data_IF_522523222258
#
_entry.id   IF_522523222258
#
_cell.length_a   1.000
_cell.length_b   1.000
_cell.length_c   1.000
_cell.angle_alpha   90.00
_cell.angle_beta   90.00
_cell.angle_gamma   90.00
#
_symmetry.space_group_name_H-M   'P 1'
#
loop_
_entity.id
_entity.type
_entity.pdbx_description
1 polymer ?
#
# COMPACT_ATOMS: atom_id res chain seq x y z
N UNK A 1 -22.98 -79.07 6.01
CA UNK A 1 -23.97 -78.69 5.29
C UNK A 1 -24.40 -77.31 5.29
N UNK A 2 -24.16 -76.59 6.25
CA UNK A 2 -24.95 -75.41 6.80
C UNK A 2 -23.34 -74.27 6.04
N UNK A 3 -22.22 -74.60 5.71
CA UNK A 3 -21.50 -73.13 5.03
C UNK A 3 -21.17 -73.40 3.61
N UNK A 4 -22.28 -74.47 2.82
CA UNK A 4 -22.80 -74.08 1.72
C UNK A 4 -23.77 -73.37 1.39
N UNK A 5 -24.83 -73.29 1.88
CA UNK A 5 -26.20 -72.71 1.81
C UNK A 5 -25.86 -71.08 1.92
N UNK A 6 -24.63 -70.50 2.72
CA UNK A 6 -24.69 -69.01 2.74
C UNK A 6 -23.47 -68.51 1.37
N UNK A 7 -23.03 -69.67 1.24
CA UNK A 7 -22.13 -69.01 0.05
C UNK A 7 -22.88 -68.65 -1.23
N UNK A 8 -24.48 -69.37 -1.38
CA UNK A 8 -24.76 -69.46 -2.42
C UNK A 8 -26.42 -68.17 -1.77
N UNK A 9 -26.19 -67.41 -1.20
CA UNK A 9 -27.15 -66.42 -0.65
C UNK A 9 -26.29 -65.46 -1.32
N UNK A 10 -25.06 -65.18 -0.85
CA UNK A 10 -24.37 -63.85 -1.01
C UNK A 10 -24.07 -63.53 -2.58
N UNK A 11 -23.84 -64.70 -3.36
CA UNK A 11 -24.05 -64.83 -4.79
C UNK A 11 -25.28 -64.68 -5.49
N UNK A 12 -26.40 -64.56 -4.94
CA UNK A 12 -27.38 -64.19 -5.84
C UNK A 12 -27.66 -62.29 -5.62
N UNK A 13 -27.30 -62.05 -4.27
CA UNK A 13 -27.33 -61.17 -3.67
C UNK A 13 -26.25 -59.99 -4.64
N UNK A 14 -25.56 -60.34 -4.92
CA UNK A 14 -24.80 -59.75 -6.04
C UNK A 14 -24.78 -59.40 -7.28
N UNK A 15 -26.28 -59.84 -8.02
CA UNK A 15 -26.26 -60.40 -9.58
C UNK A 15 -27.59 -59.23 -9.51
N UNK A 16 -28.39 -58.72 -8.69
CA UNK A 16 -29.44 -57.86 -8.60
C UNK A 16 -28.68 -56.27 -8.85
N UNK A 17 -27.67 -56.04 -8.50
CA UNK A 17 -26.95 -54.57 -8.48
C UNK A 17 -26.29 -53.90 -10.07
N UNK A 18 -27.01 -54.89 -10.80
CA UNK A 18 -26.09 -54.92 -12.65
C UNK A 18 -26.99 -54.30 -13.38
N UNK A 19 -28.74 -54.07 -12.80
CA UNK A 19 -29.44 -53.75 -14.30
C UNK A 19 -30.23 -52.59 -13.89
N UNK A 20 -29.41 -51.55 -13.87
CA UNK A 20 -30.33 -50.26 -13.70
C UNK A 20 -29.15 -48.96 -14.01
N UNK A 21 -29.08 -48.70 -15.05
CA UNK A 21 -27.98 -47.98 -16.12
C UNK A 21 -28.34 -48.29 -17.43
N UNK A 22 -29.24 -47.76 -17.97
CA UNK A 22 -29.68 -48.48 -19.30
C UNK A 22 -31.10 -47.24 -20.11
N UNK A 23 -30.44 -45.44 -19.64
CA UNK A 23 -31.76 -44.57 -20.50
C UNK A 23 -30.74 -43.77 -20.98
N UNK A 24 -30.14 -43.74 -22.33
CA UNK A 24 -29.92 -42.92 -23.23
C UNK A 24 -30.54 -41.57 -22.73
N UNK A 25 -29.91 -40.42 -22.52
CA UNK A 25 -30.60 -38.81 -22.33
C UNK A 25 -29.65 -38.22 -23.49
N UNK A 26 -30.49 -37.78 -23.91
CA UNK A 26 -30.31 -36.50 -25.34
C UNK A 26 -29.57 -35.92 -24.63
N UNK A 27 -28.26 -34.78 -25.49
CA UNK A 27 -27.19 -33.77 -24.57
C UNK A 27 -28.43 -32.50 -24.89
N UNK A 28 -28.81 -32.86 -23.65
CA UNK A 28 -29.57 -31.14 -23.25
C UNK A 28 -28.59 -29.74 -23.36
N UNK A 29 -28.21 -28.64 -24.48
CA UNK A 29 -27.79 -27.68 -24.48
C UNK A 29 -28.40 -26.50 -23.71
N UNK A 30 -28.00 -26.91 -22.28
CA UNK A 30 -28.18 -25.97 -21.23
C UNK A 30 -27.30 -24.45 -21.53
N UNK A 31 -27.38 -23.23 -22.36
CA UNK A 31 -26.38 -22.20 -21.99
C UNK A 31 -26.95 -21.78 -20.72
N UNK A 32 -25.52 -21.90 -20.13
CA UNK A 32 -25.61 -21.63 -18.62
C UNK A 32 -25.69 -20.12 -18.45
N UNK A 33 -26.55 -19.55 -18.22
CA UNK A 33 -27.05 -18.12 -17.93
C UNK A 33 -25.82 -17.88 -17.02
N UNK A 34 -24.79 -16.94 -16.84
CA UNK A 34 -24.44 -16.22 -15.96
C UNK A 34 -24.81 -16.60 -14.24
N UNK A 35 -24.23 -17.69 -13.51
CA UNK A 35 -24.58 -17.08 -12.60
C UNK A 35 -23.31 -16.61 -11.95
N UNK A 36 -23.40 -15.29 -11.15
CA UNK A 36 -22.10 -14.83 -10.83
C UNK A 36 -22.24 -15.78 -9.60
N UNK A 37 -20.85 -16.42 -9.16
CA UNK A 37 -20.48 -17.18 -8.22
C UNK A 37 -20.26 -16.83 -7.12
N UNK A 38 -21.50 -17.40 -6.48
CA UNK A 38 -20.88 -16.42 -4.73
C UNK A 38 -19.75 -17.37 -4.15
N UNK A 39 -18.71 -17.17 -3.98
CA UNK A 39 -17.85 -17.72 -2.93
C UNK A 39 -18.44 -17.94 -1.84
N UNK A 40 -17.65 -18.82 -1.18
CA UNK A 40 -18.14 -19.01 0.47
C UNK A 40 -17.07 -18.38 1.26
N UNK A 41 -16.03 -17.80 0.76
CA UNK A 41 -14.82 -17.13 0.84
C UNK A 41 -15.03 -16.03 1.10
N UNK A 42 -14.54 -15.47 3.13
CA UNK A 42 -13.66 -16.66 3.20
C UNK A 42 -14.09 -17.15 4.47
N UNK A 43 -13.62 -17.95 4.79
CA UNK A 43 -14.09 -19.27 5.69
C UNK A 43 -13.41 -19.18 7.18
N UNK A 44 -12.18 -18.48 6.98
CA UNK A 44 -11.27 -18.58 8.18
C UNK A 44 -10.62 -17.03 8.06
N UNK A 45 -9.68 -16.84 9.09
CA UNK A 45 -8.88 -15.57 9.19
C UNK A 45 -8.38 -14.94 7.91
N UNK A 46 -7.79 -14.06 7.40
CA UNK A 46 -7.01 -13.53 6.99
C UNK A 46 -5.44 -12.77 7.40
N UNK A 47 -4.84 -13.29 6.87
CA UNK A 47 -3.56 -12.36 7.68
C UNK A 47 -3.03 -11.26 6.28
N UNK A 48 -2.49 -10.27 7.03
CA UNK A 48 -2.49 -9.31 6.43
C UNK A 48 -0.69 -9.01 7.12
N UNK A 49 0.16 -9.24 5.98
CA UNK A 49 1.87 -8.69 6.34
C UNK A 49 1.95 -7.52 5.81
N UNK A 50 2.31 -6.79 7.35
CA UNK A 50 2.77 -5.80 7.35
C UNK A 50 4.35 -5.38 7.18
N UNK A 51 4.58 -5.13 6.34
CA UNK A 51 6.66 -5.09 5.98
C UNK A 51 7.30 -4.05 6.98
N UNK A 52 7.03 -3.66 7.81
CA UNK A 52 7.56 -2.81 8.84
C UNK A 52 7.10 -3.16 10.27
N UNK A 53 8.30 -2.09 11.24
CA UNK A 53 7.63 -2.81 12.41
C UNK A 53 6.82 -2.16 13.10
N UNK A 54 5.95 -3.25 14.28
CA UNK A 54 4.55 -2.59 14.63
C UNK A 54 4.78 -1.41 15.36
N UNK A 55 3.75 -0.46 15.43
CA UNK A 55 3.66 0.73 15.67
C UNK A 55 3.46 2.20 14.86
N UNK A 56 4.11 1.49 13.86
CA UNK A 56 4.29 2.88 12.34
C UNK A 56 3.17 2.86 11.89
N UNK A 57 2.65 4.02 10.88
CA UNK A 57 1.46 4.42 10.63
C UNK A 57 1.24 3.35 9.95
N UNK A 58 1.70 2.03 8.82
CA UNK A 58 0.92 1.15 8.43
C UNK A 58 0.30 -0.07 9.24
N UNK A 59 1.16 -0.25 10.11
CA UNK A 59 1.05 -1.19 11.30
C UNK A 59 -0.31 -0.83 12.13
N UNK A 60 -0.52 0.70 12.39
CA UNK A 60 -1.50 1.17 13.03
C UNK A 60 -2.57 1.32 11.88
N UNK A 61 -2.62 1.48 10.88
CA UNK A 61 -3.25 1.27 9.54
C UNK A 61 -4.12 -0.13 9.86
N UNK A 62 -3.54 -0.80 9.18
CA UNK A 62 -3.88 -2.26 9.37
C UNK A 62 -4.54 -2.98 10.61
N UNK A 63 -4.27 -2.37 11.90
CA UNK A 63 -4.91 -2.71 13.18
C UNK A 63 -6.26 -2.05 13.14
N UNK A 64 -6.37 -1.23 12.50
CA UNK A 64 -7.92 -0.52 12.59
C UNK A 64 -8.72 -1.39 11.57
N UNK A 65 -8.53 -1.73 11.05
CA UNK A 65 -9.05 -2.55 9.98
C UNK A 65 -9.66 -3.99 11.18
N UNK A 66 -8.95 -4.52 11.84
CA UNK A 66 -8.97 -5.68 12.29
C UNK A 66 -10.88 -5.72 12.70
N UNK A 67 -10.91 -5.05 13.93
CA UNK A 67 -12.34 -4.80 14.66
C UNK A 67 -13.54 -4.18 13.44
N UNK A 68 -13.08 -3.40 12.63
CA UNK A 68 -13.95 -2.92 11.33
C UNK A 68 -14.45 -4.33 10.55
N UNK A 69 -13.43 -5.28 9.88
CA UNK A 69 -13.57 -6.76 9.55
C UNK A 69 -14.44 -7.70 10.38
N UNK A 70 -13.80 -7.67 11.73
CA UNK A 70 -14.82 -8.13 12.33
C UNK A 70 -16.35 -8.12 13.00
N UNK A 71 -16.60 -7.03 13.16
CA UNK A 71 -18.16 -6.11 13.16
C UNK A 71 -18.92 -6.52 11.58
N UNK A 72 -17.94 -5.91 10.96
CA UNK A 72 -18.91 -6.26 9.43
C UNK A 72 -19.04 -7.60 9.01
N UNK A 73 -18.26 -8.25 8.74
CA UNK A 73 -18.16 -9.57 8.03
C UNK A 73 -17.81 -10.71 9.44
N UNK A 74 -17.86 -10.85 10.17
CA UNK A 74 -17.24 -12.17 11.37
C UNK A 74 -15.80 -12.25 11.00
N UNK A 75 -15.17 -12.01 10.11
CA UNK A 75 -14.05 -12.07 9.74
C UNK A 75 -13.02 -11.94 10.51
N UNK A 76 -11.52 -12.32 10.97
CA UNK A 76 -10.66 -11.56 11.92
C UNK A 76 -9.33 -11.70 11.30
N UNK A 77 -8.63 -10.51 10.94
CA UNK A 77 -7.87 -9.95 10.24
C UNK A 77 -6.34 -10.26 11.32
N UNK A 78 -5.35 -11.12 10.99
CA UNK A 78 -4.38 -11.17 11.55
C UNK A 78 -2.95 -10.39 10.81
N UNK A 79 -3.19 -9.49 11.42
CA UNK A 79 -1.49 -8.54 11.88
C UNK A 79 -0.37 -9.07 11.80
N UNK A 80 0.24 -9.55 10.73
CA UNK A 80 2.01 -10.43 10.66
C UNK A 80 3.34 -9.18 10.50
N UNK A 81 4.16 -8.60 11.47
CA UNK A 81 4.88 -7.43 11.16
C UNK A 81 6.11 -8.71 10.64
N UNK A 82 6.25 -7.93 9.00
CA UNK A 82 7.81 -8.64 8.69
C UNK A 82 8.26 -8.08 7.99
N UNK A 83 9.22 -6.75 8.93
CA UNK A 83 10.39 -5.76 8.73
C UNK A 83 11.62 -6.87 7.70
N UNK A 84 12.00 -5.88 7.36
CA UNK A 84 13.24 -5.99 6.65
C UNK A 84 13.67 -5.29 5.12
N UNK A 85 14.57 -5.18 4.72
CA UNK A 85 15.35 -4.46 3.39
C UNK A 85 14.64 -3.46 2.77
N UNK A 86 14.06 -2.77 3.57
CA UNK A 86 12.64 -1.55 3.00
C UNK A 86 11.23 -1.85 2.73
N UNK A 87 10.91 -2.73 3.31
CA UNK A 87 9.52 -3.44 3.22
C UNK A 87 9.71 -4.62 2.04
N UNK A 88 11.00 -5.15 1.71
CA UNK A 88 11.31 -6.38 0.54
C UNK A 88 11.18 -7.68 0.85
N UNK A 89 11.35 -7.75 2.59
CA UNK A 89 11.72 -9.33 3.09
C UNK A 89 10.03 -9.51 3.62
N UNK A 90 8.79 -8.46 4.01
CA UNK A 90 8.02 -9.14 4.05
C UNK A 90 6.77 -8.93 3.03
N UNK A 91 6.86 -7.98 1.81
CA UNK A 91 6.65 -8.03 0.63
C UNK A 91 6.95 -9.23 -0.37
N UNK A 92 8.53 -9.62 -0.37
CA UNK A 92 8.57 -11.22 -1.06
C UNK A 92 7.21 -12.55 -0.36
N UNK A 93 7.54 -12.28 1.12
CA UNK A 93 6.80 -13.35 1.69
C UNK A 93 5.41 -13.18 1.50
N UNK A 94 5.04 -12.28 1.33
CA UNK A 94 3.33 -12.17 1.02
C UNK A 94 3.39 -12.07 -0.68
N UNK A 95 3.80 -12.35 -1.38
CA UNK A 95 3.53 -12.20 -2.79
C UNK A 95 3.86 -13.85 -3.33
N UNK A 96 5.15 -14.50 -2.69
CA UNK A 96 5.36 -15.83 -2.78
C UNK A 96 4.13 -17.10 -1.95
N UNK A 97 3.14 -16.23 -1.16
CA UNK A 97 2.60 -17.05 -0.15
C UNK A 97 1.32 -17.87 -1.13
N UNK A 98 0.59 -18.83 -0.96
CA UNK A 98 -0.53 -19.22 -2.08
C UNK A 98 -1.78 -18.46 -2.23
N UNK A 99 -1.84 -18.75 -3.20
CA UNK A 99 -2.97 -17.75 -4.33
C UNK A 99 -4.19 -18.10 -3.42
N UNK A 100 -4.63 -18.30 -2.13
CA UNK A 100 -6.58 -18.77 -1.91
C UNK A 100 -6.66 -17.11 -1.28
N UNK A 101 -6.03 -16.14 -1.17
CA UNK A 101 -6.86 -15.09 -0.75
C UNK A 101 -6.84 -15.02 0.68
N UNK A 102 -6.12 -16.00 1.38
CA UNK A 102 -6.19 -15.88 2.92
C UNK A 102 -4.75 -15.18 3.43
N UNK A 103 -3.51 -14.95 2.57
CA UNK A 103 -2.71 -13.93 2.99
C UNK A 103 -2.64 -12.57 2.10
N UNK A 104 -2.12 -11.48 2.41
CA UNK A 104 -2.18 -10.26 1.36
C UNK A 104 -1.08 -9.59 2.56
N UNK A 105 -0.41 -8.97 1.67
CA UNK A 105 0.49 -7.73 1.76
C UNK A 105 0.01 -6.17 1.92
N UNK A 106 0.46 -5.75 2.54
CA UNK A 106 0.44 -4.45 2.77
C UNK A 106 1.83 -3.66 2.21
N UNK A 107 0.85 -3.63 0.76
CA UNK A 107 2.22 -2.67 -0.12
C UNK A 107 2.57 -1.16 0.16
N UNK A 108 3.91 -0.65 0.09
CA UNK A 108 4.18 0.45 -0.07
C UNK A 108 4.52 1.02 -1.05
N UNK A 109 4.31 2.32 -1.39
CA UNK A 109 5.39 3.13 -2.71
C UNK A 109 6.76 3.11 -2.19
N UNK A 110 7.60 2.93 -1.59
CA UNK A 110 8.66 2.36 -0.69
C UNK A 110 9.04 1.09 -2.15
N UNK A 111 8.00 -0.05 -1.71
CA UNK A 111 8.10 -1.23 -2.33
C UNK A 111 8.41 -1.10 -4.26
N UNK A 112 7.57 -0.08 -4.37
CA UNK A 112 7.43 0.30 -5.46
C UNK A 112 8.97 0.87 -5.96
N UNK A 113 9.15 1.59 -5.51
CA UNK A 113 10.72 2.30 -5.57
C UNK A 113 11.82 1.28 -5.75
N UNK A 114 11.53 0.14 -4.84
CA UNK A 114 12.29 -0.58 -4.78
C UNK A 114 12.68 -1.32 -6.14
N UNK A 115 11.10 -1.32 -6.56
CA UNK A 115 10.90 -2.48 -7.92
C UNK A 115 11.63 -1.43 -9.02
N UNK A 116 11.43 -0.46 -8.94
CA UNK A 116 11.67 0.66 -10.46
C UNK A 116 13.27 0.71 -10.66
N UNK A 117 13.97 0.61 -9.27
CA UNK A 117 15.52 1.05 -9.00
C UNK A 117 16.19 -0.88 -9.60
N UNK A 118 15.15 -1.66 -9.83
CA UNK A 118 15.88 -3.45 -9.79
C UNK A 118 16.39 -3.75 -8.61
N UNK A 119 16.26 -3.57 -7.70
CA UNK A 119 16.63 -4.04 -6.09
C UNK A 119 15.89 -4.69 -5.85
N UNK A 120 14.83 -5.19 -5.96
CA UNK A 120 14.03 -6.62 -5.54
C UNK A 120 13.88 -7.40 -6.67
N UNK A 121 13.89 -8.94 -7.01
CA UNK A 121 13.77 -9.68 -8.35
C UNK A 121 12.11 -10.29 -9.15
N UNK A 122 11.80 -8.83 -8.19
CA UNK A 122 9.48 -9.30 -8.28
C UNK A 122 9.24 -8.85 -9.60
N UNK A 123 8.76 -9.51 -10.92
CA UNK A 123 7.75 -9.23 -11.91
C UNK A 123 7.06 -8.40 -11.39
N UNK A 124 7.16 -6.94 -11.32
CA UNK A 124 6.46 -6.00 -10.75
C UNK A 124 4.88 -5.91 -11.49
N UNK A 125 4.54 -6.47 -12.58
CA UNK A 125 3.54 -6.21 -13.47
C UNK A 125 2.76 -7.45 -13.37
N UNK A 126 3.60 -8.48 -12.88
CA UNK A 126 2.32 -10.30 -12.88
C UNK A 126 2.77 -10.56 -11.92
N UNK A 127 3.47 -10.33 -10.72
CA UNK A 127 3.77 -11.17 -9.31
C UNK A 127 3.05 -11.07 -8.24
N UNK A 128 1.76 -10.24 -8.28
CA UNK A 128 0.66 -10.00 -7.34
C UNK A 128 -0.53 -9.01 -8.02
N UNK A 129 -1.53 -9.22 -7.40
CA UNK A 129 -2.60 -8.52 -7.34
C UNK A 129 -2.87 -7.18 -6.67
N UNK A 130 -2.98 -5.84 -6.88
CA UNK A 130 -3.69 -5.01 -6.30
C UNK A 130 -4.67 -5.18 -5.62
N UNK A 131 -5.33 -4.66 -4.57
CA UNK A 131 -7.33 -5.34 -3.90
C UNK A 131 -7.09 -4.19 -3.62
N UNK A 132 -6.78 -3.58 -2.99
CA UNK A 132 -7.40 -2.23 -2.70
C UNK A 132 -6.31 -0.62 -2.02
N UNK A 133 -6.85 0.15 -2.79
CA UNK A 133 -5.76 1.47 -2.03
C UNK A 133 -6.43 2.13 -0.57
N UNK A 134 -6.24 1.46 0.37
CA UNK A 134 -5.99 2.18 1.86
C UNK A 134 -6.13 3.20 2.77
N UNK A 135 -4.59 3.45 2.16
CA UNK A 135 -3.99 5.24 2.32
C UNK A 135 -3.45 6.04 1.72
N UNK A 136 -3.44 7.05 1.10
CA UNK A 136 -3.12 7.81 0.44
C UNK A 136 -2.38 8.71 1.77
N UNK A 137 -0.44 9.05 2.12
CA UNK A 137 -0.31 9.74 2.73
C UNK A 137 0.63 11.43 2.08
N UNK A 138 0.28 12.72 2.18
CA UNK A 138 0.81 13.42 1.11
C UNK A 138 2.65 13.30 1.83
N UNK A 139 3.35 13.12 0.83
CA UNK A 139 4.79 13.90 1.25
C UNK A 139 4.88 15.14 1.69
N UNK A 140 5.15 15.81 3.40
CA UNK A 140 5.13 17.10 3.15
C UNK A 140 6.54 17.26 3.42
N UNK A 141 6.70 18.46 3.15
CA UNK A 141 8.28 19.43 3.60
C UNK A 141 7.86 20.02 4.73
N UNK A 142 8.46 19.64 5.38
CA UNK A 142 8.08 20.46 7.14
C UNK A 142 9.28 21.00 7.89
N UNK A 143 9.62 21.63 8.66
CA UNK A 143 10.82 22.47 9.20
C UNK A 143 10.28 22.58 11.05
N UNK A 144 11.48 22.83 11.70
CA UNK A 144 11.19 23.16 13.37
C UNK A 144 10.62 24.55 13.00
N UNK A 145 9.52 25.08 13.54
CA UNK A 145 8.68 26.02 14.32
C UNK A 145 9.66 27.17 14.72
N UNK A 146 9.44 28.34 13.77
CA UNK A 146 10.65 29.69 14.15
C UNK A 146 11.80 29.49 13.04
N UNK A 147 12.37 28.57 12.68
CA UNK A 147 13.56 28.27 11.44
C UNK A 147 13.05 29.15 9.98
N UNK A 148 11.96 28.57 9.53
CA UNK A 148 11.38 28.95 8.34
C UNK A 148 10.10 29.23 8.88
N UNK A 149 9.10 30.15 7.68
CA UNK A 149 8.08 30.36 8.21
C UNK A 149 7.01 30.31 6.63
N UNK A 150 8.07 29.56 5.59
CA UNK A 150 7.51 29.44 4.41
C UNK A 150 8.55 28.65 3.37
N UNK A 151 8.49 27.69 2.21
CA UNK A 151 9.38 26.73 1.47
C UNK A 151 10.00 27.61 0.80
N UNK A 152 9.83 29.28 0.39
CA UNK A 152 10.54 30.04 -0.18
C UNK A 152 11.73 30.51 0.86
N UNK A 153 11.75 30.97 1.99
CA UNK A 153 12.39 31.10 2.92
C UNK A 153 13.54 30.19 3.45
N UNK A 154 13.15 28.85 3.01
CA UNK A 154 14.27 27.80 2.89
C UNK A 154 15.10 27.32 2.30
N UNK A 155 14.38 27.88 0.52
CA UNK A 155 14.91 28.31 -0.49
C UNK A 155 16.10 29.22 -0.67
N UNK A 156 15.89 30.25 0.17
CA UNK A 156 16.52 31.58 -0.34
C UNK A 156 18.03 31.01 0.73
N UNK A 157 17.48 30.74 1.90
CA UNK A 157 18.92 29.97 2.98
C UNK A 157 19.58 29.20 2.75
N UNK A 158 19.33 28.18 2.04
CA UNK A 158 19.55 26.99 0.94
C UNK A 158 21.07 27.57 -0.05
N UNK A 159 20.36 28.56 -1.36
CA UNK A 159 20.90 28.59 -1.77
C UNK A 159 22.42 29.90 -1.39
N UNK A 160 22.18 30.22 -0.14
CA UNK A 160 23.20 31.03 0.16
C UNK A 160 24.44 30.10 0.90
N UNK A 161 24.23 28.62 0.72
CA UNK A 161 24.78 27.48 1.70
C UNK A 161 24.78 26.50 0.65
N UNK A 162 25.22 26.52 -0.26
CA UNK A 162 25.24 25.47 -1.47
C UNK A 162 25.91 23.97 -0.67
N UNK A 163 25.32 22.84 -1.08
CA UNK A 163 26.08 21.93 -0.39
C UNK A 163 26.32 21.89 1.17
N UNK A 164 25.29 22.75 2.06
CA UNK A 164 25.69 22.22 3.14
C UNK A 164 24.10 22.28 4.09
N UNK A 165 22.71 22.84 3.45
CA UNK A 165 21.39 22.53 3.83
C UNK A 165 21.01 21.67 3.47
N UNK A 166 20.60 20.72 4.33
CA UNK A 166 19.79 19.19 4.64
C UNK A 166 18.93 19.25 5.38
N UNK A 167 18.20 17.97 4.08
CA UNK A 167 16.88 17.73 4.09
C UNK A 167 16.56 16.00 4.67
N UNK A 168 16.57 16.11 5.75
CA UNK A 168 15.98 14.54 6.53
C UNK A 168 14.85 13.91 5.57
N UNK A 169 15.36 13.08 4.76
CA UNK A 169 14.58 11.96 3.92
C UNK A 169 14.12 10.77 5.16
N UNK A 170 13.11 9.78 5.11
CA UNK A 170 12.43 9.09 6.04
C UNK A 170 12.57 7.94 5.10
N UNK A 171 12.79 7.63 3.97
CA UNK A 171 13.79 6.35 3.61
C UNK A 171 14.86 6.60 2.23
N UNK A 172 15.81 5.47 2.06
CA UNK A 172 16.19 5.67 0.71
C UNK A 172 15.29 5.88 -0.53
N UNK A 173 13.94 4.81 -0.47
CA UNK A 173 13.48 4.38 -1.83
C UNK A 173 11.48 5.12 -1.96
N UNK A 174 11.21 4.99 -2.55
CA UNK A 174 9.90 5.70 -2.94
C UNK A 174 9.74 6.93 -3.68
N UNK A 175 8.66 7.79 -3.03
CA UNK A 175 8.68 9.15 -3.89
C UNK A 175 9.30 10.48 -2.76
N UNK A 176 9.62 10.40 -1.59
CA UNK A 176 10.38 11.32 -0.81
C UNK A 176 11.50 11.82 -1.26
N UNK A 177 12.34 10.79 -1.94
CA UNK A 177 13.61 11.22 -2.48
C UNK A 177 13.65 11.92 -3.74
N UNK A 178 12.38 11.60 -4.77
CA UNK A 178 12.41 11.89 -5.83
C UNK A 178 12.33 13.70 -5.98
N UNK A 179 10.82 14.11 -4.86
CA UNK A 179 10.68 15.05 -5.04
C UNK A 179 11.41 16.06 -4.29
N UNK A 180 12.41 15.25 -3.28
CA UNK A 180 13.75 16.28 -2.89
C UNK A 180 14.34 16.56 -3.87
N UNK A 181 15.14 15.69 -4.72
CA UNK A 181 15.56 15.96 -5.98
C UNK A 181 15.08 16.74 -7.16
N UNK A 182 13.50 16.79 -7.47
CA UNK A 182 12.76 17.49 -8.44
C UNK A 182 12.78 18.92 -7.77
N UNK A 183 12.74 19.15 -6.37
CA UNK A 183 12.54 20.41 -5.70
C UNK A 183 13.94 20.92 -5.53
N UNK A 184 15.41 20.70 -5.73
CA UNK A 184 16.44 20.77 -5.76
C UNK A 184 16.99 21.54 -7.22
N UNK A 185 16.25 20.68 -7.85
CA UNK A 185 16.39 21.16 -9.37
C UNK A 185 15.72 22.54 -9.82
N UNK A 186 14.08 21.98 -9.74
CA UNK A 186 12.97 23.55 -9.50
C UNK A 186 13.51 24.81 -9.08
N UNK A 187 14.08 24.98 -7.91
CA UNK A 187 14.43 25.67 -6.67
C UNK A 187 15.79 26.08 -7.18
N UNK A 188 16.70 25.29 -7.76
CA UNK A 188 18.21 25.72 -8.20
C UNK A 188 18.93 26.17 -7.02
N UNK A 189 18.72 24.81 -6.26
CA UNK A 189 19.97 24.86 -5.08
C UNK A 189 20.29 23.48 -4.65
N UNK A 190 21.30 23.39 -3.89
CA UNK A 190 21.95 22.12 -3.99
C UNK A 190 22.23 21.64 -2.23
N UNK A 191 20.58 21.03 -2.05
CA UNK A 191 20.81 20.55 -0.07
C UNK A 191 21.34 19.57 -0.82
N UNK A 192 21.69 19.07 0.65
CA UNK A 192 22.09 17.36 0.98
C UNK A 192 21.08 16.61 1.47
N UNK A 193 20.63 15.43 0.73
CA UNK A 193 19.52 14.75 1.08
C UNK A 193 20.28 12.69 1.75
N UNK A 194 19.48 13.69 3.11
CA UNK A 194 20.20 12.48 4.33
C UNK A 194 18.96 11.40 4.24
N UNK A 195 18.99 9.85 4.05
CA UNK A 195 18.21 8.90 4.45
C UNK A 195 18.57 8.41 5.67
N UNK A 196 17.17 8.24 6.40
CA UNK A 196 17.08 7.80 7.76
C UNK A 196 16.20 6.60 7.65
N UNK A 197 15.91 5.79 8.47
CA UNK A 197 14.97 4.61 8.82
C UNK A 197 14.20 4.77 8.73
N UNK A 198 13.55 6.10 9.31
CA UNK A 198 11.85 5.79 9.85
C UNK A 198 11.88 7.65 9.75
N UNK A 199 10.43 8.02 9.78
CA UNK A 199 9.80 9.46 9.89
C UNK A 199 9.71 10.30 11.24
N UNK A 200 9.84 9.25 12.20
CA UNK A 200 10.55 9.71 13.14
C UNK A 200 11.81 10.48 13.89
N UNK A 201 12.83 9.22 13.39
CA UNK A 201 13.93 10.25 12.96
C UNK A 201 14.14 11.54 12.49
N UNK A 202 13.56 11.56 11.01
CA UNK A 202 13.66 12.79 10.75
C UNK A 202 12.90 14.24 11.68
N UNK A 203 11.96 13.76 12.25
CA UNK A 203 11.19 14.59 13.71
C UNK A 203 12.92 14.54 14.50
N UNK A 204 13.38 13.91 15.02
CA UNK A 204 14.32 14.08 15.61
C UNK A 204 15.46 15.07 15.25
N UNK A 205 15.67 15.11 14.04
CA UNK A 205 17.26 15.49 13.30
C UNK A 205 16.79 16.61 13.45
N UNK A 206 15.17 17.32 12.87
CA UNK A 206 14.87 18.53 12.26
C UNK A 206 14.80 19.32 13.36
N UNK A 207 14.34 19.20 15.20
CA UNK A 207 13.76 19.46 16.18
C UNK A 207 15.51 19.70 17.08
N UNK A 208 16.54 18.86 16.50
CA UNK A 208 17.60 18.45 16.93
C UNK A 208 18.46 19.90 16.74
N UNK A 209 18.18 20.04 15.14
CA UNK A 209 19.12 21.09 14.09
C UNK A 209 19.95 20.68 13.83
N UNK A 210 20.08 19.23 13.12
CA UNK A 210 21.06 18.75 12.60
C UNK A 210 20.39 18.29 11.23
N UNK A 211 19.47 18.66 10.76
CA UNK A 211 18.83 18.98 9.44
C UNK A 211 17.49 20.12 9.60
N UNK A 212 17.44 21.27 8.35
CA UNK A 212 17.24 21.67 7.91
C UNK A 212 15.44 21.59 7.88
N UNK A 213 15.38 21.06 7.14
CA UNK A 213 14.13 20.43 6.71
C UNK A 213 13.52 18.94 6.57
N UNK A 214 12.47 18.63 6.85
CA UNK A 214 12.18 17.11 6.65
C UNK A 214 11.17 17.02 5.22
N UNK A 215 11.65 15.66 4.48
CA UNK A 215 10.45 15.51 3.14
C UNK A 215 9.99 14.24 3.43
N UNK A 216 8.70 14.10 4.19
CA UNK A 216 8.65 12.65 4.35
C UNK A 216 6.60 12.71 4.44
N UNK A 217 6.35 11.91 4.91
CA UNK A 217 4.66 11.52 5.03
C UNK A 217 4.17 12.68 6.28
N UNK A 218 3.22 12.99 5.77
CA UNK A 218 2.74 13.98 6.49
C UNK A 218 2.68 13.42 7.87
N UNK A 219 2.45 12.26 7.97
CA UNK A 219 1.45 11.75 9.30
C UNK A 219 2.76 11.05 9.92
N UNK A 220 3.95 11.58 10.07
CA UNK A 220 5.14 11.47 10.58
C UNK A 220 5.22 12.64 11.71
N UNK A 221 4.30 13.68 11.34
CA UNK A 221 4.79 15.35 11.77
C UNK A 221 3.69 15.82 12.32
N UNK A 222 2.16 14.89 12.45
CA UNK A 222 1.05 15.30 13.05
C UNK A 222 1.13 15.74 14.18
N UNK A 223 1.64 14.63 15.06
CA UNK A 223 1.77 15.84 16.49
C UNK A 223 2.67 16.55 16.76
N UNK A 224 3.78 16.87 16.15
CA UNK A 224 4.66 17.59 16.39
C UNK A 224 4.61 19.24 15.81
N UNK A 225 3.58 19.44 15.32
CA UNK A 225 2.60 20.27 14.44
C UNK A 225 1.83 20.27 15.13
N UNK A 226 0.53 19.56 15.74
CA UNK A 226 -0.69 20.20 16.44
C UNK A 226 0.12 20.68 17.69
N UNK A 227 1.40 20.02 18.35
CA UNK A 227 2.39 20.98 19.43
C UNK A 227 2.93 22.05 19.14
N UNK A 228 2.70 22.43 17.75
CA UNK A 228 3.57 23.79 17.61
C UNK A 228 4.65 23.49 17.51
N UNK A 229 5.26 23.09 17.59
CA UNK A 229 6.73 22.67 17.42
C UNK A 229 7.47 22.38 16.38
N UNK A 230 6.74 22.10 14.97
CA UNK A 230 7.15 21.83 13.76
C UNK A 230 6.01 22.61 12.99
N UNK A 231 6.10 23.01 11.60
CA UNK A 231 5.51 23.83 10.42
C UNK A 231 5.56 22.90 9.31
N UNK A 232 4.41 22.34 8.91
CA UNK A 232 4.72 22.60 7.71
C UNK A 232 4.38 23.57 6.59
N UNK A 233 5.70 23.16 5.52
CA UNK A 233 5.97 24.55 4.68
C UNK A 233 5.22 24.30 3.35
N UNK A 234 5.45 23.55 3.17
CA UNK A 234 4.75 22.68 1.30
C UNK A 234 4.17 21.19 1.32
N UNK A 235 3.28 20.98 0.55
CA UNK A 235 2.85 19.41 0.33
C UNK A 235 2.96 19.05 -1.10
N UNK A 236 4.09 18.03 -1.31
CA UNK A 236 4.34 17.64 -2.60
C UNK A 236 3.13 16.57 -3.34
N UNK A 237 1.79 17.50 -3.39
CA UNK A 237 0.58 16.94 -4.00
C UNK A 237 0.66 17.80 -5.54
N UNK A 238 -0.55 17.61 -6.28
CA UNK A 238 -1.08 18.42 -7.24
C UNK A 238 -1.89 19.45 -6.41
N UNK A 239 -2.61 19.14 -5.82
CA UNK A 239 -3.72 20.14 -5.28
C UNK A 239 -3.48 19.78 -3.43
N UNK A 240 -4.28 20.59 -2.90
CA UNK A 240 -4.02 20.93 -1.71
C UNK A 240 -5.35 19.79 -1.14
N UNK A 241 -4.01 18.98 -0.21
CA UNK A 241 -5.05 17.98 0.75
C UNK A 241 -6.75 18.26 1.34
N UNK A 242 -7.51 18.01 1.01
CA UNK A 242 -9.14 17.80 1.50
C UNK A 242 -8.80 18.39 3.07
N UNK A 243 -7.71 17.37 3.75
CA UNK A 243 -7.72 17.08 4.86
C UNK A 243 -6.67 18.51 5.76
N UNK A 244 -6.02 19.62 4.54
CA UNK A 244 -4.97 20.02 5.00
C UNK A 244 -5.15 21.18 3.79
N UNK A 245 -6.70 21.84 4.22
CA UNK A 245 -6.66 23.31 3.11
C UNK A 245 -5.84 24.22 3.08
N UNK A 246 -5.14 24.57 4.21
CA UNK A 246 -4.53 25.60 4.69
C UNK A 246 -2.66 25.62 4.06
N UNK A 247 -2.79 24.64 4.03
CA UNK A 247 -1.15 24.08 4.16
C UNK A 247 -0.87 24.18 2.09
N UNK A 248 -0.45 24.53 1.41
CA UNK A 248 0.27 25.41 -0.01
C UNK A 248 0.91 23.75 -0.48
N UNK A 249 0.57 23.40 -1.95
CA UNK A 249 1.66 22.76 -2.52
C UNK A 249 2.85 22.81 -2.96
N UNK A 250 4.17 22.39 -3.41
CA UNK A 250 4.65 23.20 -3.48
C UNK A 250 4.96 23.76 -5.22
N UNK A 251 4.23 23.53 -5.96
CA UNK A 251 3.70 23.69 -7.52
C UNK A 251 3.36 25.67 -6.81
N UNK A 252 2.26 25.48 -5.81
CA UNK A 252 1.59 26.71 -5.70
C UNK A 252 2.55 27.67 -5.08
N UNK A 253 3.54 27.55 -4.73
CA UNK A 253 4.95 28.73 -4.48
C UNK A 253 6.30 28.38 -5.08
N UNK A 254 5.72 28.01 -6.38
CA UNK A 254 6.81 28.85 -7.38
C UNK A 254 7.65 27.47 -8.20
N UNK A 255 7.80 26.53 -7.45
CA UNK A 255 8.63 25.06 -7.32
C UNK A 255 7.87 23.88 -8.61
N UNK A 256 8.59 23.76 -9.57
CA UNK A 256 7.92 22.79 -10.02
C UNK A 256 8.42 21.37 -10.16
N UNK A 257 7.64 20.13 -9.47
CA UNK A 257 8.23 19.05 -8.77
C UNK A 257 7.14 18.05 -9.55
N UNK A 258 6.42 18.54 -10.44
CA UNK A 258 5.23 17.18 -11.13
C UNK A 258 5.72 17.19 -12.52
N UNK A 259 7.36 17.60 -12.92
CA UNK A 259 7.70 17.22 -14.46
C UNK A 259 7.59 16.07 -14.78
N UNK A 260 7.51 14.67 -14.06
CA UNK A 260 7.32 13.43 -14.10
C UNK A 260 6.16 12.74 -13.53
N UNK A 261 5.06 13.68 -13.60
CA UNK A 261 3.53 13.32 -13.17
C UNK A 261 3.51 13.10 -11.80
N UNK A 262 2.58 13.12 -11.30
CA UNK A 262 1.82 12.83 -9.73
C UNK A 262 2.50 11.55 -9.32
N UNK A 263 3.69 11.53 -8.33
CA UNK A 263 3.96 10.02 -7.57
C UNK A 263 3.65 10.15 -6.42
N UNK A 264 2.18 9.22 -6.34
CA UNK A 264 1.78 8.66 -5.17
C UNK A 264 2.18 8.49 -4.11
N UNK A 265 2.58 8.58 -3.48
CA UNK A 265 2.46 8.37 -1.56
C UNK A 265 1.57 7.41 -0.95
N UNK A 266 2.03 6.01 -1.28
CA UNK A 266 0.33 5.41 -0.79
C UNK A 266 0.63 3.90 -0.22
N UNK A 267 -0.29 3.62 0.45
CA UNK A 267 -0.07 1.64 0.81
C UNK A 267 -1.48 1.03 0.45
N UNK A 268 -1.37 0.07 0.16
CA UNK A 268 -2.47 -0.62 -0.43
C UNK A 268 -2.67 -1.98 -0.50
N UNK A 269 -3.08 -2.87 -0.38
CA UNK A 269 -3.49 -4.00 -0.25
C UNK A 269 -3.08 -4.72 -1.33
N UNK A 270 -2.53 -6.04 -1.27
CA UNK A 270 -2.16 -7.03 -2.90
C UNK A 270 -2.09 -8.27 -2.52
N UNK A 271 -2.53 -9.09 -3.11
CA UNK A 271 -2.56 -10.29 -2.92
C UNK A 271 -1.60 -11.23 -3.65
N UNK A 272 -1.14 -12.15 -4.01
CA UNK A 272 -0.07 -13.21 -4.59
C UNK A 272 -1.17 -12.87 -6.29
N UNK A 273 -0.26 -12.71 -7.63
CA UNK A 273 -0.49 -13.47 -8.44
C UNK A 273 -1.72 -15.08 -8.48
N UNK A 274 -2.84 -15.07 -9.64
CA UNK A 274 -3.00 -16.20 -9.76
C UNK A 274 -4.52 -16.96 -8.57
N UNK A 275 -4.89 -15.61 -7.73
CA UNK A 275 -5.99 -15.62 -7.17
C UNK A 275 -8.05 -15.81 -8.22
N UNK A 276 -8.20 -16.89 -7.88
CA UNK A 276 -9.21 -17.12 -8.35
C UNK A 276 -10.19 -15.61 -8.78
N UNK A 277 -10.59 -15.37 -9.60
CA UNK A 277 -11.80 -14.27 -9.72
C UNK A 277 -12.58 -13.58 -8.93
N UNK A 278 -13.38 -14.65 -8.39
CA UNK A 278 -14.24 -14.66 -7.50
C UNK A 278 -13.86 -14.56 -6.08
N UNK A 279 -12.52 -14.59 -5.80
CA UNK A 279 -11.89 -14.74 -4.42
C UNK A 279 -11.23 -13.41 -4.36
N UNK A 280 -10.57 -12.74 -5.80
CA UNK A 280 -9.86 -11.34 -6.03
C UNK A 280 -11.07 -10.40 -5.67
N UNK A 281 -12.19 -10.71 -6.30
CA UNK A 281 -13.23 -9.55 -6.45
C UNK A 281 -13.73 -9.83 -4.98
N UNK A 282 -14.14 -10.29 -4.45
CA UNK A 282 -14.55 -10.65 -3.12
C UNK A 282 -13.54 -10.20 -2.09
N UNK A 283 -12.56 -10.33 -2.15
CA UNK A 283 -11.16 -9.78 -1.66
C UNK A 283 -11.57 -7.85 -1.85
N UNK A 284 -11.11 -7.65 -3.01
CA UNK A 284 -11.46 -5.91 -2.77
C UNK A 284 -12.54 -5.44 -2.56
N UNK A 285 -14.11 -6.04 -2.67
CA UNK A 285 -15.17 -6.21 -1.93
C UNK A 285 -15.00 -5.57 -0.62
N UNK A 286 -14.45 -6.71 0.46
CA UNK A 286 -13.78 -6.92 1.64
C UNK A 286 -13.57 -5.28 2.52
N UNK A 287 -12.22 -5.34 1.33
CA UNK A 287 -11.24 -4.39 1.78
C UNK A 287 -11.85 -2.62 1.14
N UNK A 288 -12.44 -2.81 0.14
CA UNK A 288 -13.75 -1.57 0.29
C UNK A 288 -14.44 -0.98 0.65
N UNK A 289 -15.01 -1.91 1.03
CA UNK A 289 -16.31 -1.74 2.70
C UNK A 289 -15.85 -0.99 3.90
N UNK A 290 -14.68 -2.12 4.37
CA UNK A 290 -13.64 -1.82 5.38
C UNK A 290 -13.49 -0.43 5.32
N UNK A 291 -12.65 0.17 4.05
CA UNK A 291 -12.19 1.56 4.12
C UNK A 291 -13.24 2.44 4.02
N UNK A 292 -14.25 2.26 3.31
CA UNK A 292 -15.21 3.32 3.36
C UNK A 292 -16.28 3.43 4.98
N UNK A 293 -15.92 2.12 5.38
CA UNK A 293 -16.95 2.75 6.39
C UNK A 293 -16.62 3.99 7.18
N UNK A 294 -17.78 4.48 8.35
CA UNK A 294 -17.49 5.66 8.63
C UNK A 294 -16.39 5.61 9.98
N UNK A 295 -16.47 4.36 10.63
CA UNK A 295 -15.42 4.70 11.53
C UNK A 295 -13.80 4.93 11.27
N UNK A 296 -13.60 4.11 9.56
CA UNK A 296 -12.15 3.91 9.37
C UNK A 296 -12.32 5.36 8.49
N UNK A 297 -12.66 5.79 7.84
CA UNK A 297 -12.87 7.43 7.29
C UNK A 297 -12.35 8.07 8.23
N UNK A 298 -13.31 7.86 9.45
CA UNK A 298 -13.21 9.30 10.69
C UNK A 298 -11.46 8.94 11.37
N UNK A 299 -11.44 7.79 11.58
CA UNK A 299 -9.70 7.30 11.73
C UNK A 299 -8.65 8.15 10.90
N UNK A 300 -8.72 8.21 9.68
CA UNK A 300 -8.33 8.39 8.59
C UNK A 300 -7.97 10.01 8.77
N UNK A 301 -9.06 10.60 8.70
CA UNK A 301 -9.21 11.70 9.08
C UNK A 301 -8.75 12.60 9.98
N UNK A 302 -8.66 11.68 11.21
CA UNK A 302 -7.90 12.08 12.65
C UNK A 302 -6.46 12.21 12.08
N UNK A 303 -5.98 11.18 11.26
CA UNK A 303 -4.76 11.29 11.52
C UNK A 303 -3.85 11.86 9.93
N UNK A 304 -5.26 13.12 9.18
CA UNK A 304 -4.68 13.72 8.09
C UNK A 304 -4.02 12.63 6.89
N UNK A 305 -4.33 11.55 7.14
CA UNK A 305 -4.39 10.80 5.45
C UNK A 305 -5.50 10.58 4.40
N UNK A 306 -5.30 10.24 3.16
CA UNK A 306 -7.10 10.09 2.82
C UNK A 306 -7.32 8.23 2.49
N UNK A 307 -8.04 7.82 2.81
CA UNK A 307 -8.46 6.42 2.25
C UNK A 307 -9.26 6.44 1.17
N UNK A 308 -9.03 6.19 -0.03
CA UNK A 308 -9.74 6.14 -0.96
C UNK A 308 -10.52 5.45 -1.77
N UNK A 309 -10.11 3.89 -0.76
CA UNK A 309 -10.70 2.45 -1.16
C UNK A 309 -10.98 2.35 -2.84
N UNK A 310 -9.55 2.73 -3.41
CA UNK A 310 -9.95 2.44 -4.84
C UNK A 310 -9.62 1.58 -5.02
N UNK A 311 -10.16 0.11 -6.26
CA UNK A 311 -10.00 -1.17 -6.25
C UNK A 311 -9.95 -1.53 -8.00
N UNK A 312 -9.69 -2.63 -8.20
CA UNK A 312 -9.67 -2.81 -9.57
C UNK A 312 -9.08 -2.55 -10.79
N UNK A 313 -9.05 -2.18 -11.71
CA UNK A 313 -8.52 -1.69 -12.88
C UNK A 313 -7.74 -0.26 -12.65
N UNK A 314 -8.74 0.56 -12.12
CA UNK A 314 -8.61 1.69 -11.42
C UNK A 314 -6.93 2.37 -10.59
N UNK A 315 -7.24 0.52 -9.63
CA UNK A 315 -6.09 0.67 -8.66
C UNK A 315 -4.92 0.27 -9.70
N UNK A 316 -4.77 -0.65 -10.41
CA UNK A 316 -3.48 -1.32 -11.25
C UNK A 316 -3.10 -0.21 -12.06
N UNK A 317 -4.26 0.75 -12.61
CA UNK A 317 -3.56 1.93 -13.36
C UNK A 317 -2.69 3.08 -12.88
N UNK A 318 -3.07 3.26 -11.18
CA UNK A 318 -2.54 4.23 -10.36
C UNK A 318 -0.92 3.72 -9.72
N UNK A 319 -1.28 2.04 -9.52
CA UNK A 319 0.06 1.93 -9.26
C UNK A 319 1.08 1.66 -10.46
N UNK A 320 0.99 1.21 -11.61
CA UNK A 320 1.49 1.02 -12.94
C UNK A 320 2.28 2.61 -13.41
N UNK A 321 1.42 3.59 -13.24
CA UNK A 321 1.35 4.96 -13.40
C UNK A 321 2.80 5.35 -12.07
N UNK A 322 2.52 5.03 -10.87
CA UNK A 322 3.43 5.73 -10.07
C UNK A 322 5.04 4.73 -10.17
N UNK A 323 4.71 3.14 -10.33
CA UNK A 323 6.11 2.38 -10.66
C UNK A 323 6.98 3.35 -12.09
N UNK A 324 6.10 3.49 -13.18
CA UNK A 324 6.56 4.04 -13.98
C UNK A 324 7.65 6.08 -13.89
N UNK A 325 6.80 6.16 -13.44
CA UNK A 325 7.26 8.02 -13.18
C UNK A 325 8.45 7.51 -12.00
N UNK A 326 8.32 6.21 -11.10
CA UNK A 326 9.63 6.09 -9.90
C UNK A 326 10.71 5.62 -11.04
N UNK A 327 10.33 5.11 -11.56
CA UNK A 327 11.37 4.31 -12.85
C UNK A 327 11.98 5.41 -13.53
N UNK A 328 11.59 6.25 -14.24
CA UNK A 328 11.76 7.48 -14.78
C UNK A 328 12.81 8.44 -13.46
N UNK A 329 11.91 8.66 -12.92
CA UNK A 329 12.73 9.64 -12.02
C UNK A 329 14.24 9.35 -11.26
N UNK A 330 14.08 7.38 -11.10
CA UNK A 330 15.74 6.70 -10.50
C UNK A 330 16.54 7.08 -11.52
N UNK A 331 16.03 6.46 -12.93
CA UNK A 331 17.16 6.67 -14.09
C UNK A 331 17.41 8.18 -14.62
N UNK A 332 16.93 9.27 -14.28
CA UNK A 332 17.42 10.46 -14.39
C UNK A 332 18.06 11.01 -13.02
N UNK A 333 17.91 10.59 -11.79
CA UNK A 333 18.48 11.75 -10.29
C UNK A 333 19.47 11.01 -10.26
N UNK A 334 19.22 9.19 -9.79
CA UNK A 334 19.76 7.99 -8.88
C UNK A 334 20.84 7.31 -9.86
N UNK A 335 20.72 7.66 -11.06
CA UNK A 335 21.60 6.89 -11.57
C UNK A 335 22.92 6.95 -11.89
N UNK A 336 23.92 6.32 -10.63
CA UNK A 336 25.66 6.92 -10.26
C UNK A 336 26.46 5.55 -10.33
#
# INVERSE_FOLDING_TARGET
MKKKALALVLALAMSMALIACGQKDTPSNNANDGQSGQTDFPQKSITVIVPWNAGGGNDIAARELQPIFKDMFGVDLVIENVAGGSSAVGLTQAINSAADGYTVGFMTSTYIGLAAQGTVSSDFENDFDPICLVMEDPIAIVAKKGTYETLADFVEDAKTRPGEAIVALSNTFGTAPVYSALLNESAGIDAQNICYDSGSRCVTEVLGGHADVACSNYTDFVDQIAAGEMVCLALCTEERAASLPDVPTVNERGYDIMSLGFLRQMSFMVAPDGLDDAVKAKLCELFQQACQSDEYQEFAAGRSFASPAIVGDELTDIVNETYTGLKEAYDAYFAG
#
